data_IF_681506312358
#
_entry.id   IF_681506312358
#
_cell.length_a   1.000
_cell.length_b   1.000
_cell.length_c   1.000
_cell.angle_alpha   90.00
_cell.angle_beta   90.00
_cell.angle_gamma   90.00
#
_symmetry.space_group_name_H-M   'P 1'
#
loop_
_entity.id
_entity.type
_entity.pdbx_description
1 polymer ?
#
# COMPACT_ATOMS: atom_id res chain seq x y z
N UNK A 1 2.52 -1.00 -23.42
CA UNK A 1 2.73 -0.24 -21.65
C UNK A 1 2.31 -1.62 -20.93
N UNK A 2 2.65 -2.13 -19.97
CA UNK A 2 2.67 -3.32 -19.25
C UNK A 2 2.14 -2.67 -17.90
N UNK A 3 1.39 -3.81 -17.06
CA UNK A 3 0.38 -3.23 -16.00
C UNK A 3 1.16 -2.72 -14.87
N UNK A 4 2.39 -3.28 -14.75
CA UNK A 4 3.77 -2.99 -13.95
C UNK A 4 3.75 -1.20 -14.18
N UNK A 5 3.93 -1.02 -15.49
CA UNK A 5 4.38 0.65 -15.94
C UNK A 5 3.44 1.33 -15.46
N UNK A 6 2.26 0.94 -15.59
CA UNK A 6 1.18 1.69 -15.42
C UNK A 6 0.53 1.82 -13.70
N UNK A 7 0.88 1.04 -13.24
CA UNK A 7 0.93 1.18 -11.50
C UNK A 7 1.80 1.94 -11.27
N UNK A 8 3.25 1.63 -11.50
CA UNK A 8 4.35 2.73 -10.98
C UNK A 8 3.73 3.66 -11.40
N UNK A 9 3.11 4.21 -12.48
CA UNK A 9 2.98 5.72 -13.05
C UNK A 9 1.99 6.43 -11.84
N UNK A 10 0.74 5.71 -11.64
CA UNK A 10 0.37 5.92 -10.59
C UNK A 10 0.37 6.04 -9.41
N UNK A 11 1.10 5.38 -8.95
CA UNK A 11 1.96 5.37 -7.32
C UNK A 11 2.78 6.75 -7.64
N UNK A 12 3.17 7.15 -8.55
CA UNK A 12 4.11 8.28 -8.62
C UNK A 12 3.61 9.42 -8.90
N UNK A 13 2.65 9.43 -9.26
CA UNK A 13 1.73 10.58 -9.78
C UNK A 13 0.90 11.27 -8.43
N UNK A 14 0.59 9.74 -7.49
CA UNK A 14 -0.38 9.92 -6.53
C UNK A 14 0.86 10.55 -5.22
N UNK A 15 1.97 10.22 -5.25
CA UNK A 15 3.00 10.65 -4.26
C UNK A 15 3.08 12.40 -5.01
N UNK A 16 3.30 12.48 -6.09
CA UNK A 16 3.30 14.12 -6.31
C UNK A 16 1.91 14.83 -5.55
N UNK A 17 1.08 14.40 -5.73
CA UNK A 17 -0.06 15.20 -5.50
C UNK A 17 -0.12 15.60 -3.63
N UNK A 18 -0.01 14.32 -3.33
CA UNK A 18 0.05 13.77 -1.82
C UNK A 18 0.74 15.02 -1.34
N UNK A 19 2.04 15.20 -1.95
CA UNK A 19 3.27 16.11 -1.46
C UNK A 19 2.95 17.48 -1.43
N UNK A 20 2.29 18.02 -3.26
CA UNK A 20 1.26 19.24 -2.81
C UNK A 20 -0.03 19.74 -1.66
N UNK A 21 -0.45 18.43 -1.60
CA UNK A 21 -1.46 19.20 -0.55
C UNK A 21 -0.87 18.85 0.61
N UNK A 22 0.02 18.11 1.10
CA UNK A 22 0.43 18.02 2.66
C UNK A 22 1.90 17.78 2.91
N UNK A 23 2.96 18.07 1.81
CA UNK A 23 4.28 18.57 2.14
C UNK A 23 4.72 17.59 2.40
N UNK A 24 4.79 16.83 3.55
CA UNK A 24 5.45 15.61 3.66
C UNK A 24 4.61 14.21 4.18
N UNK A 25 5.16 13.29 3.41
CA UNK A 25 4.58 11.84 4.12
C UNK A 25 5.73 10.85 4.37
N UNK A 26 5.02 9.71 4.85
CA UNK A 26 5.61 8.34 5.33
C UNK A 26 4.86 7.24 4.44
N UNK A 27 5.92 6.16 4.27
CA UNK A 27 5.12 5.26 3.20
C UNK A 27 5.04 4.00 3.60
N UNK A 28 4.75 3.39 4.22
CA UNK A 28 5.07 1.74 5.35
C UNK A 28 5.07 0.76 3.54
N UNK A 29 5.26 0.16 3.80
CA UNK A 29 5.08 -1.39 2.87
C UNK A 29 4.68 -2.65 3.80
N UNK A 30 3.62 -3.41 3.59
CA UNK A 30 3.15 -4.46 3.98
C UNK A 30 3.00 -5.89 3.61
N UNK A 31 2.75 -6.69 3.74
CA UNK A 31 2.60 -8.31 2.75
C UNK A 31 1.13 -8.60 4.01
N UNK A 32 0.54 -9.23 2.99
CA UNK A 32 -0.91 -9.62 3.94
C UNK A 32 -0.81 -11.45 2.93
N UNK A 33 -1.26 -12.22 4.33
CA UNK A 33 -2.04 -13.32 3.31
C UNK A 33 -2.69 -13.25 2.66
N UNK A 34 -2.71 -14.05 1.46
CA UNK A 34 -4.28 -14.32 1.08
C UNK A 34 -5.10 -14.73 1.68
N UNK A 35 -6.30 -14.03 1.46
CA UNK A 35 -8.18 -14.28 1.78
C UNK A 35 -8.97 -15.28 1.44
N UNK A 36 -9.74 -16.07 1.41
CA UNK A 36 -10.47 -17.36 0.41
C UNK A 36 -11.06 -16.43 -0.13
N UNK A 37 -11.66 -15.04 0.57
CA UNK A 37 -12.86 -14.57 -0.68
C UNK A 37 -12.10 -13.14 -1.13
N UNK A 38 -12.48 -13.41 -2.23
CA UNK A 38 -12.19 -12.14 -3.42
C UNK A 38 -11.94 -10.50 -2.95
N UNK A 39 -13.37 -10.28 -2.41
CA UNK A 39 -14.18 -9.43 -2.07
C UNK A 39 -13.62 -9.00 -0.40
N UNK A 40 -13.12 -9.87 0.13
CA UNK A 40 -12.58 -9.72 1.30
C UNK A 40 -11.81 -8.44 1.80
N UNK A 41 -10.40 -8.61 1.04
CA UNK A 41 -9.48 -7.64 0.96
C UNK A 41 -9.95 -6.33 0.67
N UNK A 42 -11.06 -5.72 -0.32
CA UNK A 42 -11.09 -4.50 -0.98
C UNK A 42 -11.91 -4.04 0.66
N UNK A 43 -12.89 -4.67 1.45
CA UNK A 43 -13.64 -4.55 2.03
C UNK A 43 -12.65 -4.47 3.45
N UNK A 44 -11.94 -5.05 3.58
CA UNK A 44 -10.78 -4.91 4.93
C UNK A 44 -10.21 -3.67 4.35
N UNK A 45 -9.90 -3.22 3.26
CA UNK A 45 -9.54 -1.80 2.75
C UNK A 45 -9.71 -0.78 2.77
N UNK A 46 -11.43 -1.49 2.65
CA UNK A 46 -12.44 0.34 3.25
C UNK A 46 -12.54 0.40 4.77
N UNK A 47 -12.70 -0.74 5.82
CA UNK A 47 -12.53 -0.23 7.05
C UNK A 47 -10.94 0.23 7.52
N UNK A 48 -9.83 -0.86 7.14
CA UNK A 48 -8.91 0.68 7.50
C UNK A 48 -8.67 1.61 7.23
N UNK A 49 -8.96 2.03 5.64
CA UNK A 49 -9.14 3.49 5.57
C UNK A 49 -9.55 4.28 5.58
N UNK A 50 -10.90 4.14 6.22
CA UNK A 50 -11.95 4.62 7.11
C UNK A 50 -11.56 4.91 8.51
N UNK A 51 -10.52 4.01 9.31
CA UNK A 51 -10.41 4.01 10.53
C UNK A 51 -9.41 5.27 10.59
N UNK A 52 -8.25 4.92 9.84
CA UNK A 52 -7.20 6.23 9.39
C UNK A 52 -7.71 7.11 9.32
N UNK A 53 -8.62 7.64 8.42
CA UNK A 53 -9.56 8.92 8.04
C UNK A 53 -9.73 9.37 9.44
N UNK A 54 -10.72 8.80 10.38
CA UNK A 54 -11.47 9.26 11.61
C UNK A 54 -9.92 9.51 12.29
N UNK A 55 -8.80 9.05 12.15
CA UNK A 55 -7.58 8.99 12.80
C UNK A 55 -6.50 10.26 12.55
N UNK A 56 -7.21 10.75 11.30
CA UNK A 56 -6.57 12.33 10.76
C UNK A 56 -5.41 11.79 9.76
N UNK A 57 -4.98 10.46 9.74
CA UNK A 57 -3.45 10.00 8.94
C UNK A 57 -3.64 10.22 7.54
N UNK A 58 -4.86 11.21 6.74
CA UNK A 58 -5.16 11.48 5.47
C UNK A 58 -4.58 10.22 5.03
N UNK A 59 -4.62 8.43 4.72
CA UNK A 59 -4.44 8.17 4.40
C UNK A 59 -4.57 7.46 2.77
N UNK A 60 -3.40 7.81 1.66
CA UNK A 60 -3.56 6.74 0.48
C UNK A 60 -3.19 5.24 0.57
N UNK A 61 -3.11 4.93 -0.65
CA UNK A 61 -2.97 3.35 -0.35
C UNK A 61 -2.86 2.96 -2.25
N UNK A 62 -1.69 1.65 -2.33
CA UNK A 62 -1.95 1.11 -3.48
C UNK A 62 -1.65 -0.37 -3.40
N UNK A 63 -2.57 -1.43 -4.05
CA UNK A 63 -1.69 -2.61 -3.42
C UNK A 63 -1.69 -3.94 -4.66
N UNK A 64 -1.46 -4.58 -4.64
CA UNK A 64 -0.81 -5.87 -5.63
C UNK A 64 -1.30 -6.98 -5.52
N UNK A 65 -2.02 -7.87 -5.89
CA UNK A 65 -2.63 -9.73 -5.67
C UNK A 65 -0.95 -10.29 -6.31
N UNK A 66 -0.11 -11.01 -5.69
CA UNK A 66 0.70 -12.00 -6.30
C UNK A 66 0.24 -13.64 -6.22
N UNK A 67 -0.45 -13.99 -6.88
CA UNK A 67 -1.16 -15.34 -7.12
C UNK A 67 -0.10 -16.62 -6.35
N UNK A 68 1.00 -16.42 -7.35
CA UNK A 68 2.33 -17.68 -7.07
C UNK A 68 2.84 -17.45 -5.59
N UNK A 69 2.96 -16.67 -4.69
CA UNK A 69 3.11 -16.38 -3.24
C UNK A 69 1.83 -16.70 -2.42
N UNK A 70 0.48 -16.34 -2.90
CA UNK A 70 -0.49 -16.44 -2.07
C UNK A 70 -0.67 -15.09 -1.34
N UNK A 71 -0.33 -13.71 -1.53
CA UNK A 71 -0.31 -12.36 -0.82
C UNK A 71 -0.70 -11.39 -1.26
N UNK A 72 -1.55 -10.26 -0.36
CA UNK A 72 -1.06 -8.61 -1.31
C UNK A 72 -0.01 -8.02 -0.57
N UNK A 73 0.62 -6.90 -1.89
CA UNK A 73 1.75 -6.13 -1.46
C UNK A 73 0.98 -5.09 -1.46
N UNK A 74 1.08 -4.24 -0.21
CA UNK A 74 0.41 -2.93 0.12
C UNK A 74 1.62 -1.79 0.56
N UNK A 75 1.18 -0.39 0.02
CA UNK A 75 2.36 0.80 0.58
C UNK A 75 0.85 1.48 0.74
N UNK A 76 1.30 1.92 1.74
CA UNK A 76 0.23 3.05 2.78
C UNK A 76 0.80 4.04 2.67
N UNK A 77 0.53 5.35 2.49
CA UNK A 77 1.39 6.50 2.40
C UNK A 77 0.22 7.29 3.49
N UNK A 78 0.57 8.00 4.40
CA UNK A 78 -0.10 8.98 5.05
C UNK A 78 0.97 10.38 5.46
N UNK A 79 0.04 11.40 5.91
CA UNK A 79 0.97 12.64 6.49
C UNK A 79 2.63 12.33 7.33
N UNK A 80 3.38 12.80 7.18
CA UNK A 80 4.89 12.90 7.27
C UNK A 80 5.32 13.74 8.33
N UNK A 81 3.76 14.51 9.51
CA UNK A 81 4.01 15.57 10.40
C UNK A 81 4.32 14.96 11.64
N UNK A 82 3.80 13.49 12.01
CA UNK A 82 3.01 12.76 13.24
C UNK A 82 4.42 11.91 13.41
N UNK A 83 4.81 12.33 15.07
CA UNK A 83 5.56 10.84 15.71
C UNK A 83 4.93 10.20 15.86
N UNK A 84 5.59 8.78 15.41
CA UNK A 84 5.46 7.21 15.42
C UNK A 84 4.15 7.13 14.34
N UNK A 85 4.06 7.86 13.10
CA UNK A 85 2.93 7.52 12.47
C UNK A 85 3.25 5.76 11.80
N UNK A 86 3.95 5.32 11.50
CA UNK A 86 3.96 4.08 11.12
C UNK A 86 3.68 3.14 12.29
N UNK A 87 4.13 3.34 13.46
CA UNK A 87 3.76 2.45 14.38
C UNK A 87 1.98 2.36 14.86
N UNK A 88 1.62 3.44 14.82
CA UNK A 88 0.34 4.00 14.95
C UNK A 88 -0.38 3.30 13.86
N UNK A 89 -0.02 3.51 12.52
CA UNK A 89 -0.74 3.04 10.96
C UNK A 89 -0.47 1.33 11.40
N UNK A 90 0.43 1.10 11.49
CA UNK A 90 0.95 -0.45 11.67
C UNK A 90 -0.27 -1.37 12.31
N UNK A 91 -0.30 -1.09 13.85
CA UNK A 91 -1.27 -1.08 15.12
C UNK A 91 -2.41 -1.42 14.37
N UNK A 92 -3.09 -0.33 13.64
CA UNK A 92 -4.35 -0.55 13.05
C UNK A 92 -4.49 -0.89 12.11
N UNK A 93 -3.83 -1.63 11.47
CA UNK A 93 -3.52 -2.58 10.35
C UNK A 93 -3.32 -3.95 10.69
N UNK A 94 -2.49 -4.28 11.51
CA UNK A 94 -2.75 -5.52 12.36
C UNK A 94 -4.16 -5.97 12.90
N UNK A 95 -4.56 -4.72 13.85
CA UNK A 95 -5.91 -4.84 14.85
C UNK A 95 -7.11 -5.07 13.70
N UNK A 96 -7.00 -4.39 12.58
CA UNK A 96 -8.35 -4.15 11.84
C UNK A 96 -8.31 -5.74 10.92
N UNK A 97 -7.01 -6.39 10.37
CA UNK A 97 -6.52 -7.41 9.76
C UNK A 97 -7.23 -8.31 10.91
N UNK A 98 -6.83 -8.82 11.98
CA UNK A 98 -7.59 -10.05 12.68
C UNK A 98 -9.10 -10.20 12.91
N UNK A 99 -9.98 -9.49 12.49
CA UNK A 99 -11.22 -9.50 11.86
C UNK A 99 -11.28 -10.50 10.37
N UNK A 100 -10.32 -10.27 9.76
CA UNK A 100 -10.41 -11.02 8.29
C UNK A 100 -9.35 -12.45 8.56
N UNK A 101 -8.21 -12.44 9.10
CA UNK A 101 -7.65 -13.23 8.74
C UNK A 101 -6.85 -13.73 10.20
N UNK A 102 -6.44 -15.10 10.50
CA UNK A 102 -6.02 -15.72 12.03
C UNK A 102 -4.42 -15.44 11.66
N UNK A 103 -3.79 -14.93 10.18
CA UNK A 103 -2.44 -15.20 10.12
C UNK A 103 -2.13 -13.31 10.15
N UNK A 104 -0.88 -13.20 10.82
CA UNK A 104 -0.34 -11.59 10.76
C UNK A 104 0.25 -10.96 9.53
N UNK A 105 0.13 -10.02 9.41
CA UNK A 105 0.53 -9.02 8.61
C UNK A 105 1.74 -8.90 8.72
N UNK A 106 3.21 -8.89 7.77
CA UNK A 106 4.56 -8.60 7.36
C UNK A 106 4.72 -7.16 7.07
N UNK A 107 5.29 -6.28 8.42
CA UNK A 107 5.64 -4.93 7.90
C UNK A 107 7.07 -5.23 7.31
N UNK A 108 7.12 -4.64 6.35
CA UNK A 108 8.18 -4.98 5.62
C UNK A 108 9.13 -3.49 5.73
N UNK A 109 8.80 -2.79 5.49
CA UNK A 109 10.17 -1.53 5.49
C UNK A 109 8.88 0.00 5.26
N UNK A 110 9.72 0.96 6.35
CA UNK A 110 8.69 2.30 5.73
C UNK A 110 10.09 3.26 5.34
N UNK A 111 9.37 4.46 4.98
CA UNK A 111 10.53 5.40 4.24
C UNK A 111 9.50 7.15 4.48
N UNK A 112 10.57 8.04 4.50
CA UNK A 112 10.09 9.31 5.23
C UNK A 112 10.34 9.57 3.22
N UNK A 113 8.67 10.58 3.32
CA UNK A 113 9.15 11.42 1.80
C UNK A 113 8.73 12.65 1.96
N UNK A 114 9.81 13.68 1.09
CA UNK A 114 9.36 14.80 1.00
C UNK A 114 9.94 15.68 -0.41
N UNK A 115 9.10 16.79 -0.54
CA UNK A 115 9.52 17.35 -2.10
C UNK A 115 10.90 17.74 -1.82
N UNK A 116 12.16 18.09 -1.10
CA UNK A 116 12.86 18.57 -1.48
C UNK A 116 13.75 17.08 -1.44
N UNK A 117 13.69 16.05 -1.31
CA UNK A 117 14.50 14.86 -1.97
C UNK A 117 13.54 13.74 -2.66
N UNK A 118 12.42 14.06 -3.04
CA UNK A 118 11.43 13.44 -3.98
C UNK A 118 12.25 12.47 -4.92
N UNK A 119 13.31 12.82 -5.78
CA UNK A 119 14.04 11.82 -6.73
C UNK A 119 14.73 10.62 -6.15
N UNK A 120 14.69 11.33 -4.65
CA UNK A 120 15.81 10.19 -4.14
C UNK A 120 14.96 9.06 -3.32
N UNK A 121 13.94 9.44 -2.71
CA UNK A 121 12.95 8.94 -1.95
C UNK A 121 12.13 7.87 -2.69
N UNK A 122 11.67 8.39 -4.62
CA UNK A 122 11.43 7.28 -5.36
C UNK A 122 11.95 6.14 -5.96
N UNK A 123 13.36 6.14 -5.48
CA UNK A 123 14.15 5.43 -5.88
C UNK A 123 14.11 4.53 -5.13
N UNK A 124 14.12 4.97 -3.60
CA UNK A 124 14.00 3.91 -2.09
C UNK A 124 12.80 3.40 -2.23
N UNK A 125 11.31 4.06 -2.54
CA UNK A 125 10.07 2.90 -2.86
C UNK A 125 10.24 2.01 -3.88
N UNK A 126 11.09 2.38 -5.19
CA UNK A 126 10.90 1.45 -6.25
C UNK A 126 11.91 0.32 -5.69
N UNK A 127 12.95 0.61 -5.08
CA UNK A 127 13.62 -0.77 -4.43
C UNK A 127 13.07 -1.53 -3.85
N UNK A 128 12.19 -0.78 -2.67
CA UNK A 128 11.69 -1.62 -1.90
C UNK A 128 10.47 -2.59 -2.48
N UNK A 129 9.69 -2.03 -3.40
CA UNK A 129 8.61 -2.41 -4.61
C UNK A 129 9.21 -3.72 -4.96
N UNK A 130 10.70 -3.38 -5.30
CA UNK A 130 10.75 -4.82 -6.46
C UNK A 130 11.65 -5.80 -5.49
N UNK A 131 11.99 -5.48 -4.23
CA UNK A 131 12.64 -6.49 -3.50
C UNK A 131 11.03 -6.97 -2.89
N UNK A 132 9.93 -6.74 -2.51
CA UNK A 132 8.64 -7.41 -2.59
C UNK A 132 7.91 -8.20 -3.57
N UNK A 133 8.74 -8.24 -4.37
CA UNK A 133 7.82 -8.07 -5.96
C UNK A 133 6.94 -7.71 -5.96
N UNK A 134 6.80 -6.55 -5.60
CA UNK A 134 5.01 -5.75 -5.96
C UNK A 134 4.95 -5.54 -7.49
N UNK A 135 5.31 -5.08 -8.17
CA UNK A 135 4.96 -5.33 -9.27
C UNK A 135 4.60 -6.37 -10.73
N UNK A 136 5.99 -7.07 -10.55
CA UNK A 136 5.77 -8.06 -10.81
C UNK A 136 4.70 -9.57 -10.66
N UNK A 137 4.10 -9.24 -9.96
CA UNK A 137 2.29 -10.00 -9.33
C UNK A 137 1.92 -9.54 -10.38
N UNK A 138 1.98 -8.88 -11.16
CA UNK A 138 0.65 -7.89 -12.12
C UNK A 138 0.91 -8.86 -13.20
N UNK A 139 1.91 -9.18 -13.72
CA UNK A 139 2.14 -10.29 -14.86
C UNK A 139 1.79 -11.54 -14.70
N UNK A 140 1.13 -12.01 -13.54
CA UNK A 140 1.00 -13.61 -13.36
C UNK A 140 -0.71 -13.02 -14.13
N UNK A 141 -1.38 -14.20 -14.31
CA UNK A 141 -2.91 -14.38 -15.19
C UNK A 141 -3.33 -15.53 -14.10
N UNK A 142 -3.23 -15.61 -12.93
CA UNK A 142 -3.95 -16.69 -12.52
C UNK A 142 -5.09 -16.32 -11.07
N UNK A 143 -5.66 -15.26 -11.59
CA UNK A 143 -6.45 -14.49 -11.00
C UNK A 143 -7.75 -15.35 -11.23
N UNK A 144 -8.73 -15.43 -10.59
CA UNK A 144 -10.27 -15.80 -10.44
C UNK A 144 -11.01 -14.70 -10.85
N UNK A 145 -11.86 -14.96 -11.92
CA UNK A 145 -12.95 -13.72 -13.01
C UNK A 145 -13.37 -12.90 -11.62
N UNK A 146 -13.18 -11.84 -12.21
CA UNK A 146 -13.92 -10.86 -11.40
C UNK A 146 -12.65 -10.32 -9.95
N UNK A 147 -11.63 -10.63 -10.30
CA UNK A 147 -10.65 -10.32 -8.69
C UNK A 147 -9.72 -9.38 -9.79
N UNK A 148 -9.21 -8.16 -8.86
CA UNK A 148 -8.80 -7.42 -9.16
C UNK A 148 -7.47 -7.74 -8.80
N UNK A 149 -6.85 -7.23 -9.90
CA UNK A 149 -4.95 -7.68 -9.07
C UNK A 149 -4.15 -6.63 -9.05
N UNK A 150 -4.83 -5.21 -8.83
CA UNK A 150 -4.17 -4.17 -8.09
C UNK A 150 -5.42 -3.09 -7.99
N UNK A 151 -5.17 -2.09 -6.97
CA UNK A 151 -6.08 -1.06 -6.69
C UNK A 151 -5.41 0.16 -6.24
N UNK A 152 -5.29 1.47 -6.62
CA UNK A 152 -4.72 2.61 -6.20
C UNK A 152 -5.59 3.95 -5.36
N UNK A 153 -5.35 4.12 -5.04
CA UNK A 153 -6.78 5.23 -4.03
C UNK A 153 -6.33 6.56 -4.73
N UNK A 154 -7.15 7.46 -4.39
CA UNK A 154 -7.34 8.46 -5.44
C UNK A 154 -7.31 9.79 -4.07
N UNK A 155 -6.30 10.20 -4.38
CA UNK A 155 -6.40 11.90 -3.39
C UNK A 155 -7.51 12.88 -4.05
#
# INVERSE_FOLDING_TARGET
MTNETVQLERIGSLLDKYLVSFGKARAGFYIFPALENYYAFTRYMNALTSALKRANFRPVYSWSFDGSRGCYNMIMIVQGYFRNDMNDVTDAIQRIWKLYSPYPVQFVAETPISQESLAQDKMRLWEIMNGMQFTSALSQRVLPLHQRAFACSRL
#
